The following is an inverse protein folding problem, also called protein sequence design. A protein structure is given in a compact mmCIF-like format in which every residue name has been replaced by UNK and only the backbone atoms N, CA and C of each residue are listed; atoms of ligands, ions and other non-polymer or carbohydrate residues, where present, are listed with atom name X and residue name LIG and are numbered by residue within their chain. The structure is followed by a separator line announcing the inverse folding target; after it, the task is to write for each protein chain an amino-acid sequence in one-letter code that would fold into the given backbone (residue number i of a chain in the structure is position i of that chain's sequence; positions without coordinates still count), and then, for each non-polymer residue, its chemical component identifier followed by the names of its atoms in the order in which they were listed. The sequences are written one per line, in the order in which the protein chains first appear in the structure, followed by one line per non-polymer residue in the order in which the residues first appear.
data_IF_663584650085
#
_entry.id   IF_663584650085
#
_cell.length_a   1.000
_cell.length_b   1.000
_cell.length_c   1.000
_cell.angle_alpha   90.00
_cell.angle_beta   90.00
_cell.angle_gamma   90.00
#
_symmetry.space_group_name_H-M   'P 1'
#
loop_
_entity.id
_entity.type
_entity.pdbx_description
1 polymer ?
#
# COMPACT_ATOMS: atom_id res chain seq x y z
N UNK A 1 14.79 2.28 -5.47
CA UNK A 1 13.49 1.35 -6.02
C UNK A 1 13.89 -0.03 -5.48
N UNK A 2 14.92 -0.71 -4.68
CA UNK A 2 14.93 -1.45 -3.76
C UNK A 2 14.27 -1.92 -2.02
N UNK A 3 14.43 -0.58 -1.86
CA UNK A 3 14.28 0.24 -0.21
C UNK A 3 12.38 -0.28 -0.77
N UNK A 4 11.37 0.70 -1.60
CA UNK A 4 10.39 0.55 -1.61
C UNK A 4 9.78 -1.10 -2.01
N UNK A 5 10.52 -1.58 -2.95
CA UNK A 5 9.65 -3.03 -2.94
C UNK A 5 10.03 -4.36 -1.49
N UNK A 6 10.51 -3.94 -0.93
CA UNK A 6 10.95 -4.46 0.67
C UNK A 6 10.13 -4.30 1.55
N UNK A 7 9.12 -2.82 1.22
CA UNK A 7 8.51 -2.16 2.68
C UNK A 7 7.13 -2.90 1.73
N UNK A 8 6.43 -2.90 0.30
CA UNK A 8 5.62 -3.75 0.13
C UNK A 8 5.04 -4.81 0.33
N UNK A 9 6.35 -5.90 0.17
CA UNK A 9 6.62 -7.26 0.45
C UNK A 9 5.85 -7.19 1.99
N UNK A 10 6.26 -7.03 2.24
CA UNK A 10 5.91 -6.55 3.87
C UNK A 10 4.70 -5.92 4.27
N UNK A 11 3.90 -4.89 3.37
CA UNK A 11 2.59 -4.86 3.76
C UNK A 11 2.17 -6.03 2.76
N UNK A 12 2.00 -6.75 1.85
CA UNK A 12 1.64 -7.52 0.80
C UNK A 12 1.57 -9.06 2.50
N UNK A 13 2.42 -9.27 3.05
CA UNK A 13 2.50 -10.06 4.24
C UNK A 13 1.82 -9.98 5.26
N UNK A 14 1.71 -8.48 5.30
CA UNK A 14 1.20 -8.16 6.87
C UNK A 14 -0.95 -8.59 6.30
N UNK A 15 -1.09 -7.75 4.78
CA UNK A 15 -2.49 -8.44 4.41
C UNK A 15 -2.81 -9.51 4.32
N UNK A 16 -2.03 -10.66 4.26
CA UNK A 16 -2.13 -11.93 4.48
C UNK A 16 -2.31 -12.86 5.85
N UNK A 17 -1.98 -11.57 6.52
CA UNK A 17 -2.00 -12.09 8.11
C UNK A 17 -3.51 -11.33 8.77
N UNK A 18 -4.30 -10.79 7.79
CA UNK A 18 -5.14 -10.12 7.73
C UNK A 18 -4.80 -8.84 8.79
N UNK A 19 -4.16 -8.69 8.63
CA UNK A 19 -4.18 -7.10 9.64
C UNK A 19 -4.43 -5.59 8.80
N UNK A 20 -5.16 -4.73 9.49
CA UNK A 20 -5.67 -3.63 9.36
C UNK A 20 -4.56 -2.53 9.04
N UNK A 21 -5.12 -1.81 7.98
CA UNK A 21 -3.91 -0.62 7.68
C UNK A 21 -3.13 0.27 9.03
N UNK A 22 -4.11 0.47 9.63
CA UNK A 22 -4.11 0.97 10.87
C UNK A 22 -2.99 0.67 12.17
N UNK A 23 -2.97 -1.30 11.93
CA UNK A 23 -2.20 -2.12 12.90
C UNK A 23 -0.55 -1.86 11.38
N UNK A 24 -0.53 -1.61 10.62
CA UNK A 24 0.68 -1.84 9.23
C UNK A 24 1.45 -0.81 9.39
N UNK A 25 0.60 0.61 9.38
CA UNK A 25 1.52 1.98 9.36
C UNK A 25 2.67 1.88 10.80
N UNK A 26 2.18 1.95 12.18
CA UNK A 26 3.01 1.72 13.10
C UNK A 26 3.95 0.56 13.16
N UNK A 27 3.76 -0.79 12.53
CA UNK A 27 4.50 -1.62 12.43
C UNK A 27 5.40 -1.15 11.67
N UNK A 28 5.33 -0.83 10.29
CA UNK A 28 6.26 -0.58 9.23
C UNK A 28 7.12 0.97 9.73
N UNK A 29 6.65 2.25 10.19
CA UNK A 29 7.70 2.77 10.84
C UNK A 29 8.37 2.60 12.13
N UNK A 30 8.13 1.44 12.74
CA UNK A 30 8.97 0.93 13.77
C UNK A 30 10.11 0.40 12.81
N UNK A 31 9.64 -0.63 12.18
CA UNK A 31 10.49 -1.42 11.19
C UNK A 31 11.87 -0.56 10.04
N UNK A 32 10.93 0.52 9.31
CA UNK A 32 12.12 1.07 8.78
C UNK A 32 12.26 2.42 8.84
N UNK A 33 11.98 3.17 10.47
CA UNK A 33 11.95 4.27 10.73
C UNK A 33 12.05 5.27 9.50
N UNK A 34 13.19 6.31 9.24
CA UNK A 34 12.83 7.44 8.66
C UNK A 34 12.79 6.76 6.87
N UNK A 35 13.41 5.94 6.48
CA UNK A 35 12.90 5.67 5.08
C UNK A 35 11.70 4.38 5.17
N UNK A 36 10.86 4.74 5.51
CA UNK A 36 9.58 4.29 5.80
C UNK A 36 8.50 4.77 4.91
N UNK A 37 7.97 4.48 4.26
CA UNK A 37 6.59 4.77 2.84
C UNK A 37 6.04 5.70 3.89
N UNK A 38 5.49 7.07 2.81
CA UNK A 38 4.28 7.62 4.03
C UNK A 38 3.32 6.87 4.20
N UNK A 39 2.32 7.29 4.94
CA UNK A 39 1.24 6.51 5.55
C UNK A 39 0.27 6.88 4.33
N UNK A 40 0.23 7.88 3.33
CA UNK A 40 -0.60 7.05 2.28
C UNK A 40 -0.27 6.21 1.33
N UNK A 41 1.17 6.25 0.86
CA UNK A 41 1.68 4.76 0.06
C UNK A 41 1.25 3.34 0.70
N UNK A 42 1.42 3.31 2.10
CA UNK A 42 0.98 2.09 3.01
C UNK A 42 -0.31 2.10 2.49
N UNK A 43 -1.44 3.05 2.66
CA UNK A 43 -2.85 2.59 2.78
C UNK A 43 -3.20 2.29 1.23
N UNK A 44 -2.78 2.74 0.17
CA UNK A 44 -2.33 2.84 -1.00
C UNK A 44 -2.52 1.21 -1.45
N UNK A 45 -1.30 0.69 -0.77
CA UNK A 45 -0.53 -0.46 -1.17
C UNK A 45 -1.62 -1.89 -0.23
N UNK A 46 -2.08 -1.70 0.75
CA UNK A 46 -2.73 -2.26 1.91
C UNK A 46 -4.17 -2.87 0.84
N UNK A 47 -4.76 -1.79 0.35
CA UNK A 47 -6.16 -1.74 -0.56
C UNK A 47 -5.66 -2.59 -1.55
N UNK A 48 -4.54 -1.92 -2.36
CA UNK A 48 -4.80 -3.18 -3.61
C UNK A 48 -4.32 -4.29 -3.02
N UNK A 49 -3.69 -4.86 -1.84
CA UNK A 49 -3.47 -6.60 -1.91
C UNK A 49 -4.69 -6.86 -1.30
N UNK A 50 -5.03 -5.90 -0.61
CA UNK A 50 -6.82 -6.40 0.31
C UNK A 50 -7.89 -6.86 -1.12
N UNK A 51 -7.66 -6.27 -2.37
CA UNK A 51 -8.48 -5.91 -3.69
C UNK A 51 -7.85 -6.88 -4.57
N UNK A 52 -6.87 -7.90 -4.41
CA UNK A 52 -6.50 -9.51 -4.64
C UNK A 52 -5.29 -8.88 -5.80
N UNK A 53 -4.88 -7.53 -5.50
CA UNK A 53 -3.39 -7.57 -6.71
C UNK A 53 -2.41 -8.71 -5.78
N UNK A 54 -1.73 -9.12 -6.65
CA UNK A 54 -0.35 -9.93 -6.58
C UNK A 54 1.32 -9.22 -6.46
N UNK A 55 1.14 -8.17 -7.66
CA UNK A 55 2.19 -7.71 -8.20
C UNK A 55 2.50 -6.64 -7.12
N UNK A 56 4.05 -6.72 -6.53
CA UNK A 56 4.29 -5.96 -5.47
C UNK A 56 5.25 -4.44 -6.42
N UNK A 57 5.20 -4.81 -7.88
CA UNK A 57 6.23 -3.54 -8.31
C UNK A 57 5.34 -2.38 -9.36
N UNK A 58 6.13 -1.23 -9.06
CA UNK A 58 5.66 0.04 -9.03
C UNK A 58 4.70 0.37 -10.27
N UNK A 59 4.30 -0.72 -11.61
CA UNK A 59 3.58 -0.64 -12.42
C UNK A 59 2.13 0.69 -12.51
N UNK A 60 2.68 1.28 -13.06
CA UNK A 60 1.14 2.58 -13.24
C UNK A 60 0.19 2.47 -13.31
N UNK A 61 -0.08 1.74 -14.39
CA UNK A 61 -1.28 0.84 -15.12
C UNK A 61 -2.09 1.07 -14.58
N UNK A 62 -1.88 -0.22 -13.20
CA UNK A 62 -3.31 -0.73 -12.53
C UNK A 62 -3.68 0.37 -11.30
N UNK A 63 -2.82 1.36 -10.98
CA UNK A 63 -2.68 2.33 -9.58
C UNK A 63 -3.51 3.31 -9.52
N UNK A 64 -3.98 4.13 -10.91
CA UNK A 64 -4.53 5.81 -11.68
C UNK A 64 -5.70 5.29 -11.39
N UNK A 65 -6.35 3.93 -11.58
CA UNK A 65 -7.80 3.79 -12.20
C UNK A 65 -8.71 3.74 -11.09
N UNK A 66 -8.18 3.79 -9.91
CA UNK A 66 -9.22 3.29 -8.37
C UNK A 66 -9.04 4.95 -7.75
N UNK A 67 -8.26 5.93 -8.00
CA UNK A 67 -8.25 7.23 -7.86
C UNK A 67 -9.27 8.02 -8.88
N UNK A 68 -9.03 8.12 -10.02
CA UNK A 68 -10.30 8.98 -11.07
C UNK A 68 -11.75 8.73 -10.43
N UNK A 69 -12.09 7.80 -9.63
CA UNK A 69 -13.60 6.92 -9.86
C UNK A 69 -14.25 7.86 -8.34
N UNK A 70 -13.64 8.84 -7.92
CA UNK A 70 -13.46 9.30 -6.44
C UNK A 70 -14.15 10.61 -6.73
N UNK A 71 -14.14 11.16 -8.23
CA UNK A 71 -14.06 12.50 -8.70
C UNK A 71 -15.74 12.59 -9.59
N UNK A 72 -16.44 11.55 -9.50
CA UNK A 72 -17.74 11.38 -10.56
C UNK A 72 -19.01 11.84 -9.63
N UNK A 73 -19.06 11.39 -8.43
CA UNK A 73 -20.12 12.07 -7.42
C UNK A 73 -20.10 13.09 -6.81
N UNK A 74 -19.32 14.13 -7.37
CA UNK A 74 -20.05 15.51 -7.32
C UNK A 74 -19.95 16.19 -8.81
N UNK A 75 -21.18 15.71 -9.42
CA UNK A 75 -22.31 16.90 -10.26
C UNK A 75 -23.56 16.50 -9.98
#
# INVERSE_FOLDING_TARGET
MQRSLEQRMAIKFCVKLEKSAAEIIPMLKKAFGVDCLSDRHIFRWHKAFAEGREDVNDDWTAINLQFRRQCETCA
#
